data_IF_207260549046
#
_entry.id   IF_207260549046
#
_cell.length_a   1.000
_cell.length_b   1.000
_cell.length_c   1.000
_cell.angle_alpha   90.00
_cell.angle_beta   90.00
_cell.angle_gamma   90.00
#
_symmetry.space_group_name_H-M   'P 1'
#
loop_
_entity.id
_entity.type
_entity.pdbx_description
1 polymer ?
#
# COMPACT_ATOMS: atom_id res chain seq x y z
N UNK A 1 29.89 -1.69 26.32
CA UNK A 1 28.17 -2.12 27.50
C UNK A 1 27.22 -2.59 26.48
N UNK A 2 26.47 -3.73 27.15
CA UNK A 2 25.74 -4.68 26.78
C UNK A 2 24.83 -4.04 27.01
N UNK A 3 23.96 -3.35 25.74
CA UNK A 3 22.60 -3.14 25.68
C UNK A 3 21.77 -4.23 25.98
N UNK A 4 21.31 -4.31 26.75
CA UNK A 4 20.01 -5.48 26.49
C UNK A 4 19.15 -4.97 25.70
N UNK A 5 18.52 -6.21 24.76
CA UNK A 5 17.76 -5.69 23.91
C UNK A 5 16.24 -5.87 24.54
N UNK A 6 15.50 -4.92 24.50
CA UNK A 6 14.62 -5.06 25.47
C UNK A 6 13.25 -5.67 24.49
N UNK A 7 12.82 -6.84 24.68
CA UNK A 7 12.05 -7.90 23.60
C UNK A 7 10.31 -7.69 24.06
N UNK A 8 9.45 -7.21 23.71
CA UNK A 8 8.21 -7.26 24.23
C UNK A 8 7.52 -7.52 23.10
N UNK A 9 5.80 -7.67 23.30
CA UNK A 9 5.13 -8.34 23.06
C UNK A 9 4.60 -7.31 22.76
N UNK A 10 3.26 -6.48 21.92
CA UNK A 10 2.58 -5.95 21.46
C UNK A 10 1.06 -6.21 21.04
N UNK A 11 0.20 -5.63 21.84
CA UNK A 11 -1.34 -6.47 21.71
C UNK A 11 -2.14 -5.06 21.46
N UNK A 12 -2.69 -4.83 20.82
CA UNK A 12 -4.08 -3.81 20.65
C UNK A 12 -5.16 -4.44 21.28
N UNK A 13 -5.69 -4.70 22.17
CA UNK A 13 -7.22 -5.62 22.93
C UNK A 13 -8.26 -4.89 22.09
N UNK A 14 -8.16 -3.82 21.18
CA UNK A 14 -9.45 -3.45 20.48
C UNK A 14 -9.71 -3.98 19.23
N UNK A 15 -8.72 -4.47 18.70
CA UNK A 15 -8.75 -5.25 17.33
C UNK A 15 -8.85 -6.66 17.50
N UNK A 16 -9.91 -7.08 17.22
CA UNK A 16 -10.56 -8.47 17.00
C UNK A 16 -9.66 -9.56 16.28
N UNK A 17 -8.67 -10.27 16.91
CA UNK A 17 -7.76 -11.04 15.51
C UNK A 17 -8.25 -12.60 15.50
N UNK A 18 -8.16 -12.85 14.58
CA UNK A 18 -8.49 -14.38 13.87
C UNK A 18 -7.82 -15.37 14.73
N UNK A 19 -6.97 -15.25 15.37
CA UNK A 19 -6.19 -16.10 16.05
C UNK A 19 -7.05 -16.38 17.47
N UNK A 20 -7.24 -17.34 18.34
CA UNK A 20 -7.77 -17.32 19.45
C UNK A 20 -6.52 -16.98 20.28
N UNK A 21 -5.50 -17.12 19.94
CA UNK A 21 -4.74 -17.00 21.27
C UNK A 21 -3.73 -16.16 20.59
N UNK A 22 -3.81 -15.00 20.13
CA UNK A 22 -2.57 -14.19 19.50
C UNK A 22 -2.15 -13.45 20.74
N UNK A 23 -0.41 -13.66 21.07
CA UNK A 23 -0.22 -13.44 22.01
C UNK A 23 0.84 -11.42 21.43
N UNK A 24 -0.03 -11.14 20.53
CA UNK A 24 0.89 -9.86 19.41
C UNK A 24 1.58 -10.16 19.18
N UNK A 25 2.44 -8.59 18.56
CA UNK A 25 3.41 -8.58 17.48
C UNK A 25 4.73 -8.45 18.12
N UNK A 26 5.83 -9.29 18.17
CA UNK A 26 7.17 -8.90 18.27
C UNK A 26 7.81 -7.27 18.77
N UNK A 27 8.21 -6.51 19.21
CA UNK A 27 9.08 -5.69 19.19
C UNK A 27 10.40 -5.79 19.53
N UNK A 28 11.67 -4.94 19.13
CA UNK A 28 12.85 -5.40 19.93
C UNK A 28 13.26 -3.81 19.75
N UNK A 29 13.35 -3.45 21.03
CA UNK A 29 13.31 -1.73 21.24
C UNK A 29 12.58 -0.62 20.56
N UNK A 30 11.09 -1.31 20.32
CA UNK A 30 9.94 -0.24 20.00
C UNK A 30 9.35 -0.63 18.87
N UNK A 31 10.35 -1.11 17.83
CA UNK A 31 10.66 -1.54 16.38
C UNK A 31 9.73 -2.76 15.94
N UNK A 32 8.59 -2.71 15.70
CA UNK A 32 8.22 -4.60 14.85
C UNK A 32 9.00 -5.25 14.39
N UNK A 33 8.86 -6.53 14.95
CA UNK A 33 9.43 -7.61 13.97
C UNK A 33 8.44 -9.09 13.39
N UNK A 34 8.99 -9.60 12.25
CA UNK A 34 8.07 -10.86 11.64
C UNK A 34 8.89 -11.72 13.08
N UNK A 35 7.96 -12.98 13.28
CA UNK A 35 7.79 -13.90 14.24
C UNK A 35 9.25 -14.82 13.68
N UNK A 36 9.25 -14.59 12.73
CA UNK A 36 9.91 -16.09 12.47
C UNK A 36 11.68 -15.57 11.48
N UNK A 37 11.72 -14.62 11.10
CA UNK A 37 12.57 -13.87 10.54
C UNK A 37 13.35 -12.43 10.68
N UNK A 38 14.34 -12.19 11.50
CA UNK A 38 15.03 -10.44 11.57
C UNK A 38 16.01 -10.42 10.68
N UNK A 39 15.12 -10.03 9.60
CA UNK A 39 15.67 -9.14 8.29
C UNK A 39 16.77 -8.20 8.68
N UNK A 40 18.50 -8.07 8.67
CA UNK A 40 19.18 -7.12 8.76
C UNK A 40 19.14 -6.54 7.51
N UNK A 41 18.79 -5.72 7.06
CA UNK A 41 19.34 -4.66 5.82
C UNK A 41 20.36 -4.07 6.16
N UNK A 42 21.97 -4.70 5.64
CA UNK A 42 22.76 -3.34 6.23
C UNK A 42 22.66 -2.31 5.19
N UNK A 43 22.81 -1.05 5.69
CA UNK A 43 22.83 0.29 4.73
C UNK A 43 24.12 0.16 3.94
N UNK A 44 24.74 -0.36 3.87
CA UNK A 44 25.95 -1.20 3.01
C UNK A 44 25.38 -1.38 2.11
N UNK A 45 24.83 -2.27 1.84
CA UNK A 45 24.10 -2.94 0.62
C UNK A 45 22.87 -2.33 -0.16
N UNK A 46 22.40 -1.38 0.79
CA UNK A 46 21.60 -0.37 0.09
C UNK A 46 22.25 0.35 -0.87
N UNK A 47 23.50 0.82 -0.20
CA UNK A 47 24.61 1.70 -1.00
C UNK A 47 25.28 1.49 -2.32
N UNK A 48 25.85 0.25 -1.98
CA UNK A 48 26.43 -0.59 -2.69
C UNK A 48 25.29 -1.02 -4.07
N UNK A 49 24.23 -1.67 -4.06
CA UNK A 49 22.59 -1.77 -4.65
C UNK A 49 22.67 -0.46 -5.62
N UNK A 50 22.80 0.86 -4.77
CA UNK A 50 22.71 1.98 -5.59
C UNK A 50 23.32 2.65 -6.50
N UNK A 51 24.41 2.33 -6.02
CA UNK A 51 25.76 2.66 -6.93
C UNK A 51 26.30 1.73 -7.96
N UNK A 52 25.40 0.80 -8.11
CA UNK A 52 25.78 -0.42 -8.74
C UNK A 52 24.91 0.06 -10.48
N UNK A 53 25.66 -0.13 -11.42
CA UNK A 53 24.89 -0.29 -12.80
C UNK A 53 23.87 -0.88 -12.87
N UNK A 54 22.69 -0.60 -13.72
CA UNK A 54 21.96 -1.44 -13.83
C UNK A 54 22.00 -1.93 -14.81
N UNK A 55 21.95 -3.17 -15.18
CA UNK A 55 22.41 -3.98 -16.34
C UNK A 55 21.52 -3.85 -17.39
N UNK A 56 19.74 -3.51 -16.86
CA UNK A 56 18.69 -3.45 -17.77
C UNK A 56 18.01 -2.05 -18.06
N UNK A 57 19.52 -1.04 -17.73
CA UNK A 57 18.95 0.24 -18.23
C UNK A 57 18.56 1.02 -19.81
N UNK A 58 19.30 0.02 -20.83
CA UNK A 58 19.06 0.43 -22.03
C UNK A 58 17.89 -0.35 -22.33
N UNK A 59 17.64 -1.27 -22.42
CA UNK A 59 16.21 -2.61 -22.06
C UNK A 59 15.07 -1.60 -21.66
N UNK A 60 15.33 -0.75 -20.53
CA UNK A 60 13.88 -0.13 -19.73
C UNK A 60 13.61 1.10 -20.50
N UNK A 61 15.22 1.73 -21.00
CA UNK A 61 14.89 2.80 -21.81
C UNK A 61 13.96 3.10 -22.93
N UNK A 62 14.59 1.26 -23.92
CA UNK A 62 13.90 1.47 -25.08
C UNK A 62 12.37 0.90 -25.17
N UNK A 63 12.21 0.22 -24.01
CA UNK A 63 10.75 -0.53 -23.47
C UNK A 63 9.68 0.71 -23.71
N UNK A 64 9.07 0.48 -25.15
CA UNK A 64 7.75 1.50 -25.30
C UNK A 64 6.51 0.90 -24.83
N UNK A 65 6.52 -0.27 -24.03
CA UNK A 65 5.16 -0.96 -23.88
C UNK A 65 4.79 0.00 -22.99
N UNK A 66 3.29 -0.53 -22.99
CA UNK A 66 1.96 0.01 -22.57
C UNK A 66 1.04 -1.07 -22.03
N UNK A 67 0.21 -0.97 -20.70
CA UNK A 67 -0.50 -1.91 -20.72
C UNK A 67 -1.79 -0.58 -21.23
N UNK A 68 -2.55 -2.07 -21.86
CA UNK A 68 -4.29 -0.93 -22.17
C UNK A 68 -4.93 -0.18 -20.95
N UNK A 69 -5.44 0.34 -20.92
CA UNK A 69 -6.20 1.24 -19.89
C UNK A 69 -7.50 0.93 -20.11
N UNK A 70 -8.31 0.12 -19.37
CA UNK A 70 -9.60 -0.12 -19.61
C UNK A 70 -10.44 1.11 -18.61
N UNK A 71 -10.72 1.54 -18.99
CA UNK A 71 -11.57 2.83 -18.16
C UNK A 71 -12.91 2.52 -17.49
N UNK A 72 -13.03 2.56 -16.08
CA UNK A 72 -14.59 2.38 -15.85
C UNK A 72 -15.00 3.71 -14.96
N UNK A 73 -16.55 3.72 -15.27
CA UNK A 73 -17.27 4.74 -14.55
C UNK A 73 -17.88 4.66 -13.85
N UNK A 74 -18.62 3.31 -13.27
CA UNK A 74 -19.26 2.75 -12.69
C UNK A 74 -18.59 1.96 -11.41
N UNK A 75 -19.23 2.65 -10.08
CA UNK A 75 -18.33 2.06 -9.03
C UNK A 75 -20.05 2.16 -7.72
N UNK A 76 -20.68 2.19 -8.29
CA UNK A 76 -21.65 2.17 -7.63
C UNK A 76 -22.41 1.28 -7.94
N UNK A 77 -22.43 -0.02 -8.80
CA UNK A 77 -22.67 -1.39 -8.85
C UNK A 77 -22.32 -2.25 -7.39
N UNK A 78 -23.07 -3.38 -7.56
CA UNK A 78 -23.29 -3.80 -6.06
C UNK A 78 -22.33 -5.35 -6.51
N UNK A 79 -21.82 -5.35 -7.79
CA UNK A 79 -21.47 -6.63 -8.39
C UNK A 79 -19.65 -6.54 -7.34
N UNK A 80 -19.79 -7.78 -7.38
CA UNK A 80 -18.49 -8.41 -6.46
C UNK A 80 -17.11 -8.56 -7.93
N UNK A 81 -16.20 -7.37 -7.52
CA UNK A 81 -15.44 -7.11 -8.39
C UNK A 81 -13.84 -6.82 -7.50
N UNK A 82 -12.98 -6.86 -8.38
CA UNK A 82 -11.48 -6.31 -8.07
C UNK A 82 -11.19 -5.44 -9.44
N UNK A 83 -10.78 -4.53 -9.11
CA UNK A 83 -10.13 -3.37 -10.12
C UNK A 83 -8.48 -2.84 -9.85
N UNK A 84 -8.05 -3.05 -10.88
CA UNK A 84 -6.31 -2.85 -10.14
C UNK A 84 -6.27 -0.78 -10.74
N UNK A 85 -6.14 -0.10 -10.04
CA UNK A 85 -5.85 1.23 -10.09
C UNK A 85 -4.60 1.67 -10.14
N UNK A 86 -3.32 0.88 -10.35
CA UNK A 86 -2.36 0.96 -10.52
C UNK A 86 -1.47 0.73 -9.63
N UNK A 87 -0.06 0.39 -9.34
CA UNK A 87 0.73 0.04 -8.52
C UNK A 87 0.53 -1.01 -7.42
N UNK A 88 -0.02 -0.71 -6.20
CA UNK A 88 -0.61 -1.59 -5.63
C UNK A 88 -1.81 -1.34 -5.02
N UNK A 89 -2.31 -0.29 -5.72
CA UNK A 89 -4.00 0.40 -5.27
C UNK A 89 -4.58 -0.80 -6.24
N UNK A 90 -5.69 -1.07 -5.17
CA UNK A 90 -6.82 -2.25 -5.42
C UNK A 90 -7.90 -1.21 -5.03
N UNK A 91 -8.76 -1.23 -5.99
CA UNK A 91 -10.73 -1.62 -5.57
C UNK A 91 -10.98 -2.62 -5.67
N UNK A 92 -11.93 -2.88 -4.09
CA UNK A 92 -12.31 -4.08 -4.49
C UNK A 92 -13.63 -4.05 -3.64
N UNK A 93 -14.96 -4.72 -4.62
CA UNK A 93 -16.11 -4.79 -3.86
C UNK A 93 -16.12 -6.25 -3.29
N UNK A 94 -16.94 -6.55 -2.70
CA UNK A 94 -17.83 -7.73 -2.45
C UNK A 94 -18.86 -7.87 -1.13
N UNK A 95 -20.01 -8.23 -1.68
CA UNK A 95 -21.07 -8.18 -1.05
C UNK A 95 -21.39 -7.05 -0.52
N UNK A 96 -21.44 -5.72 -1.71
CA UNK A 96 -21.60 -4.62 -1.34
C UNK A 96 -20.55 -3.87 -0.62
N UNK A 97 -19.99 -4.04 0.24
CA UNK A 97 -18.36 -3.63 0.90
C UNK A 97 -17.81 -3.14 -0.04
N UNK A 98 -17.14 -1.56 -0.40
CA UNK A 98 -16.20 -1.40 -0.79
C UNK A 98 -14.94 -1.22 -0.06
N UNK A 99 -13.96 -1.38 -0.68
CA UNK A 99 -12.56 -1.21 -0.18
C UNK A 99 -11.66 -0.64 -0.94
N UNK A 100 -10.36 0.13 -0.57
CA UNK A 100 -9.25 0.48 -1.44
C UNK A 100 -8.56 0.45 -0.43
N UNK A 101 -7.26 -0.20 -1.25
CA UNK A 101 -5.74 -0.74 -0.66
C UNK A 101 -4.75 0.09 -1.45
N UNK A 102 -4.03 0.54 -0.40
CA UNK A 102 -2.68 1.12 -0.85
C UNK A 102 -2.64 2.52 -1.61
N UNK A 103 -3.98 3.11 -1.67
CA UNK A 103 -3.82 4.54 -2.66
C UNK A 103 -2.92 5.54 -2.90
N UNK A 104 -2.29 5.66 -4.34
CA UNK A 104 -1.50 6.13 -4.73
C UNK A 104 -1.77 6.30 -5.88
N UNK A 105 -2.40 7.91 -6.39
CA UNK A 105 -3.08 7.96 -7.94
C UNK A 105 -2.40 9.48 -8.52
N UNK A 106 -1.18 9.95 -7.80
CA UNK A 106 -0.74 10.92 -7.86
C UNK A 106 0.86 10.87 -8.78
N UNK A 107 1.48 11.64 -9.14
CA UNK A 107 3.17 11.39 -9.22
C UNK A 107 3.56 11.67 -8.34
N UNK A 108 4.46 10.68 -7.74
CA UNK A 108 5.57 11.08 -6.92
C UNK A 108 6.60 11.67 -7.14
N UNK A 109 7.31 12.37 -5.77
CA UNK A 109 8.71 12.84 -6.40
C UNK A 109 9.58 12.35 -7.46
N UNK A 110 10.25 10.99 -7.21
CA UNK A 110 10.68 10.20 -7.51
C UNK A 110 10.20 9.10 -8.60
N UNK A 111 9.02 9.54 -9.02
CA UNK A 111 8.13 8.16 -9.94
C UNK A 111 7.01 8.85 -10.77
N UNK A 112 6.84 8.48 -11.99
CA UNK A 112 5.86 9.48 -12.56
C UNK A 112 4.67 8.09 -12.56
N UNK A 113 3.85 8.64 -13.06
CA UNK A 113 2.96 7.12 -13.52
C UNK A 113 3.29 7.24 -15.09
N UNK A 114 3.16 6.02 -15.48
CA UNK A 114 3.42 5.59 -17.26
C UNK A 114 1.92 5.28 -18.12
N UNK A 115 1.08 5.18 -17.01
CA UNK A 115 -0.48 5.32 -17.96
C UNK A 115 -1.23 5.74 -16.60
N UNK A 116 -2.05 6.24 -17.50
CA UNK A 116 -3.51 7.02 -16.88
C UNK A 116 -4.54 6.17 -15.67
N UNK A 117 -4.99 6.97 -14.87
CA UNK A 117 -5.92 6.30 -14.10
C UNK A 117 -7.30 5.64 -14.64
N UNK A 118 -7.65 4.47 -14.47
CA UNK A 118 -8.45 3.82 -15.25
C UNK A 118 -9.82 4.39 -15.14
N UNK A 119 -10.11 5.38 -13.67
CA UNK A 119 -11.37 6.00 -13.30
C UNK A 119 -11.03 7.51 -13.06
N UNK A 120 -12.29 8.47 -12.97
CA UNK A 120 -12.19 9.52 -11.99
C UNK A 120 -11.71 9.33 -10.70
N UNK A 121 -11.02 9.59 -9.99
CA UNK A 121 -10.97 9.68 -8.45
C UNK A 121 -11.99 9.98 -7.78
N UNK A 122 -13.23 11.33 -8.76
CA UNK A 122 -14.56 11.59 -7.88
C UNK A 122 -15.21 10.43 -8.27
N UNK A 123 -15.49 9.79 -9.02
CA UNK A 123 -15.97 8.75 -9.08
C UNK A 123 -16.34 7.71 -8.26
N UNK A 124 -14.76 7.71 -7.33
CA UNK A 124 -14.61 7.03 -6.11
C UNK A 124 -15.44 6.68 -5.00
N UNK A 125 -17.18 6.54 -4.40
CA UNK A 125 -17.74 6.97 -3.89
C UNK A 125 -18.05 6.03 -2.93
N UNK A 126 -18.75 5.94 -1.83
CA UNK A 126 -19.40 5.04 -1.03
C UNK A 126 -18.59 3.77 -0.40
N UNK A 127 -17.18 4.44 -0.33
CA UNK A 127 -16.10 3.74 -0.03
C UNK A 127 -15.92 3.19 1.38
N UNK A 128 -15.67 2.16 2.01
CA UNK A 128 -16.42 1.91 3.48
C UNK A 128 -15.11 1.75 4.84
N UNK A 129 -14.30 1.00 3.50
CA UNK A 129 -12.95 0.64 3.97
C UNK A 129 -11.67 1.43 3.27
N UNK A 130 -10.47 2.16 3.51
CA UNK A 130 -9.31 2.16 3.05
C UNK A 130 -8.26 1.27 4.14
N UNK A 131 -7.26 0.65 3.40
CA UNK A 131 -6.23 -0.17 3.74
C UNK A 131 -4.94 0.35 3.57
N UNK A 132 -4.35 0.58 4.34
CA UNK A 132 -3.03 1.20 4.22
C UNK A 132 -2.09 -0.35 4.70
N UNK A 133 -0.70 -0.79 4.08
CA UNK A 133 0.11 -2.16 4.27
C UNK A 133 0.93 -1.22 5.24
N UNK A 134 1.48 -0.19 4.69
CA UNK A 134 2.89 0.80 5.27
C UNK A 134 2.79 1.68 5.12
N UNK A 135 3.80 2.66 5.64
CA UNK A 135 3.81 4.09 5.66
C UNK A 135 4.80 4.74 4.56
N UNK A 136 5.41 4.08 3.57
CA UNK A 136 6.01 4.29 2.06
C UNK A 136 4.80 5.38 1.69
N UNK A 137 5.71 6.11 0.80
CA UNK A 137 4.56 7.15 -0.13
C UNK A 137 4.19 6.84 -1.17
N UNK A 138 4.45 5.83 -1.73
CA UNK A 138 3.75 4.71 -2.35
C UNK A 138 2.50 3.98 -3.01
N UNK A 139 2.75 3.83 -0.92
CA UNK A 139 1.43 3.31 0.05
C UNK A 139 0.39 3.86 0.62
N UNK A 140 0.97 4.93 1.25
CA UNK A 140 0.25 6.04 1.77
C UNK A 140 0.40 7.51 1.09
N UNK A 141 -0.37 7.83 0.17
CA UNK A 141 -0.20 9.10 -0.35
C UNK A 141 -1.55 9.86 0.04
N UNK A 142 -0.50 11.27 0.96
CA UNK A 142 -1.55 11.76 1.44
C UNK A 142 -2.37 12.69 0.77
N UNK A 143 -2.25 12.99 -0.72
CA UNK A 143 -3.23 13.50 -1.55
C UNK A 143 -3.95 13.01 -2.07
N UNK A 144 -3.75 11.41 -2.81
CA UNK A 144 -4.92 11.02 -3.17
C UNK A 144 -6.02 10.18 -1.45
N UNK A 145 -5.61 10.32 -0.46
CA UNK A 145 -6.19 9.90 0.69
C UNK A 145 -7.21 10.90 0.91
N UNK A 146 -6.68 12.13 0.98
CA UNK A 146 -7.32 13.70 1.10
C UNK A 146 -8.61 13.36 -0.27
N UNK A 147 -8.30 13.35 -1.48
CA UNK A 147 -9.21 13.16 -1.98
C UNK A 147 -10.40 12.40 -1.74
N UNK A 148 -10.47 11.34 -1.41
CA UNK A 148 -11.09 9.86 -1.45
C UNK A 148 -11.45 10.32 -0.44
N UNK A 149 -11.39 10.53 1.09
CA UNK A 149 -11.31 11.16 2.59
C UNK A 149 -12.79 12.27 2.22
N UNK A 150 -12.60 13.12 0.95
CA UNK A 150 -13.27 14.26 0.38
C UNK A 150 -14.47 13.80 -0.08
N UNK A 151 -15.00 12.38 -0.51
CA UNK A 151 -15.19 12.25 -1.50
C UNK A 151 -16.34 10.86 -0.44
N UNK A 152 -15.93 10.52 0.65
CA UNK A 152 -16.58 9.28 1.65
C UNK A 152 -16.20 9.69 2.92
N UNK A 153 -17.32 10.85 3.21
CA UNK A 153 -17.93 11.42 4.44
C UNK A 153 -17.56 10.02 5.49
N UNK A 154 -18.05 8.65 5.50
CA UNK A 154 -18.22 7.66 6.30
C UNK A 154 -17.34 6.51 6.35
N UNK A 155 -16.09 7.13 5.65
CA UNK A 155 -14.91 6.23 5.42
C UNK A 155 -14.25 5.89 7.09
N UNK A 156 -13.74 4.54 7.32
CA UNK A 156 -12.90 3.66 7.99
C UNK A 156 -11.65 3.73 7.55
N UNK A 157 -10.84 4.06 8.66
CA UNK A 157 -9.25 3.79 7.88
C UNK A 157 -8.56 2.92 9.14
#
# INVERSE_FOLDING_TARGET
MNTTQKIEKVNNPLLKTVKQQWGGNITINGRFYNDSTIVKSPVWSVLKWKLSSNSQKLEKQNDISRLEVIHINDFGSKEDRIIWLGHSSFFISINGVKLITDPCFFDLPTTKRKVDLPCNINSLTDINYLLISHDHRDHLDKNTIDKIVANNLSLMV
#
